data_IF_640438675225
#
_entry.id   IF_640438675225
#
_cell.length_a   1.000
_cell.length_b   1.000
_cell.length_c   1.000
_cell.angle_alpha   90.00
_cell.angle_beta   90.00
_cell.angle_gamma   90.00
#
_symmetry.space_group_name_H-M   'P 1'
#
loop_
_entity.id
_entity.type
_entity.pdbx_description
1 polymer ?
#
# COMPACT_ATOMS: atom_id res chain seq x y z
N UNK A 1 -19.70 -34.47 4.58
CA UNK A 1 -20.20 -32.89 4.22
C UNK A 1 -19.60 -32.25 3.63
N UNK A 2 -18.89 -32.22 2.45
CA UNK A 2 -18.19 -31.42 1.64
C UNK A 2 -17.99 -30.06 1.78
N UNK A 3 -17.79 -29.15 2.26
CA UNK A 3 -17.81 -27.70 1.63
C UNK A 3 -17.50 -27.26 0.98
N UNK A 4 -18.55 -27.02 0.37
CA UNK A 4 -18.19 -26.70 -1.33
C UNK A 4 -17.96 -25.69 -1.99
N UNK A 5 -18.10 -24.33 -1.33
CA UNK A 5 -18.02 -23.18 -1.86
C UNK A 5 -17.71 -22.01 -0.53
N UNK A 6 -17.08 -21.23 -0.76
CA UNK A 6 -16.85 -19.96 -0.40
C UNK A 6 -17.91 -19.16 -0.54
N UNK A 7 -18.80 -19.26 -0.81
CA UNK A 7 -20.25 -18.56 -1.05
C UNK A 7 -20.78 -19.18 -0.28
N UNK A 8 -20.85 -20.74 0.39
CA UNK A 8 -21.83 -20.98 2.07
C UNK A 8 -21.03 -20.29 2.83
N UNK A 9 -19.87 -19.76 2.98
CA UNK A 9 -19.18 -19.55 4.28
C UNK A 9 -19.54 -17.98 3.98
N UNK A 10 -19.92 -17.02 2.89
CA UNK A 10 -20.49 -15.32 3.28
C UNK A 10 -21.78 -15.47 2.87
N UNK A 11 -22.78 -16.52 3.44
CA UNK A 11 -23.99 -16.79 3.32
C UNK A 11 -24.55 -17.40 5.00
N UNK A 12 -23.53 -18.11 5.70
CA UNK A 12 -23.97 -18.12 6.94
C UNK A 12 -24.93 -17.40 7.88
N UNK A 13 -25.06 -16.17 7.20
CA UNK A 13 -26.11 -15.32 8.21
C UNK A 13 -25.09 -14.41 8.91
N UNK A 14 -24.11 -13.74 8.80
CA UNK A 14 -23.05 -12.99 9.12
C UNK A 14 -21.84 -13.19 9.86
N UNK A 15 -21.81 -14.06 10.27
CA UNK A 15 -20.51 -14.85 10.97
C UNK A 15 -19.01 -14.37 9.93
N UNK A 16 -19.33 -14.59 8.65
CA UNK A 16 -18.45 -14.51 7.51
C UNK A 16 -17.67 -12.83 8.25
N UNK A 17 -18.38 -11.99 7.96
CA UNK A 17 -18.46 -10.50 8.52
C UNK A 17 -17.86 -10.65 9.30
N UNK A 18 -17.22 -10.66 10.40
CA UNK A 18 -16.60 -10.84 11.63
C UNK A 18 -14.97 -11.53 11.25
N UNK A 19 -15.11 -12.46 10.58
CA UNK A 19 -13.72 -13.30 10.79
C UNK A 19 -13.16 -12.17 9.65
N UNK A 20 -14.04 -11.71 8.31
CA UNK A 20 -13.35 -11.28 7.39
C UNK A 20 -12.74 -8.96 7.73
N UNK A 21 -13.72 -8.93 8.57
CA UNK A 21 -13.60 -7.42 9.34
C UNK A 21 -12.08 -7.44 9.70
N UNK A 22 -11.61 -8.66 10.79
CA UNK A 22 -10.25 -8.96 10.90
C UNK A 22 -9.11 -8.87 10.23
N UNK A 23 -9.39 -9.68 9.40
CA UNK A 23 -8.63 -9.69 7.74
C UNK A 23 -8.49 -8.28 6.64
N UNK A 24 -9.34 -7.54 6.66
CA UNK A 24 -9.88 -6.36 5.82
C UNK A 24 -9.29 -5.22 6.96
N UNK A 25 -9.14 -5.51 8.46
CA UNK A 25 -8.59 -4.32 8.84
C UNK A 25 -7.39 -4.43 8.89
N UNK A 26 -6.60 -5.69 8.92
CA UNK A 26 -4.93 -6.31 8.72
C UNK A 26 -4.17 -5.51 7.05
N UNK A 27 -5.31 -6.00 6.53
CA UNK A 27 -4.84 -5.35 5.39
C UNK A 27 -4.97 -4.06 5.27
N UNK A 28 -6.44 -3.48 5.63
CA UNK A 28 -6.21 -1.89 5.49
C UNK A 28 -5.07 -1.25 6.46
N UNK A 29 -4.52 -1.57 7.57
CA UNK A 29 -3.41 -0.98 8.02
C UNK A 29 -2.44 -1.18 7.24
N UNK A 30 -2.06 -2.67 6.71
CA UNK A 30 -0.76 -2.75 5.89
C UNK A 30 -0.85 -1.42 4.16
N UNK A 31 -2.11 -1.51 4.07
CA UNK A 31 -1.86 -0.39 2.85
C UNK A 31 -2.40 1.20 3.12
N UNK A 32 -2.48 1.45 4.48
CA UNK A 32 -2.49 2.54 4.98
C UNK A 32 -0.95 3.01 5.31
N UNK A 33 -0.08 2.49 5.67
CA UNK A 33 0.83 2.52 6.24
C UNK A 33 1.64 2.92 4.21
N UNK A 34 1.73 2.40 3.52
CA UNK A 34 2.45 2.45 2.27
C UNK A 34 1.83 3.81 1.65
N UNK A 35 0.51 3.56 1.66
CA UNK A 35 0.14 4.63 1.36
C UNK A 35 0.38 6.21 1.58
N UNK A 36 0.79 6.70 3.01
CA UNK A 36 0.74 7.59 3.65
C UNK A 36 2.08 8.06 3.51
N UNK A 37 3.37 6.47 3.17
CA UNK A 37 4.65 7.04 3.00
C UNK A 37 4.56 7.49 1.36
N UNK A 38 3.93 6.73 0.64
CA UNK A 38 4.08 7.61 -0.95
C UNK A 38 3.65 8.58 -1.14
N UNK A 39 2.88 8.96 -0.61
CA UNK A 39 2.14 10.50 -0.70
C UNK A 39 3.05 11.81 0.08
N UNK A 40 3.77 11.03 1.24
CA UNK A 40 5.19 11.71 1.45
C UNK A 40 6.78 11.60 0.64
N UNK A 41 7.00 10.31 -0.35
CA UNK A 41 7.80 10.10 -0.81
C UNK A 41 7.67 10.52 -1.80
N UNK A 42 6.63 10.98 -2.66
CA UNK A 42 6.56 11.61 -4.19
C UNK A 42 6.48 13.27 -3.77
N UNK A 43 6.58 14.05 -2.30
CA UNK A 43 6.99 15.01 -1.98
C UNK A 43 8.41 15.19 -1.54
N UNK A 44 9.31 14.02 -1.67
CA UNK A 44 10.47 14.39 -1.16
C UNK A 44 11.16 13.45 -2.77
N UNK A 45 10.86 12.83 -3.02
CA UNK A 45 11.14 12.71 -4.64
C UNK A 45 11.25 13.58 -5.80
N UNK A 46 10.51 14.58 -5.29
CA UNK A 46 10.35 15.89 -6.10
C UNK A 46 12.04 16.46 -5.98
N UNK A 47 12.27 16.72 -5.10
CA UNK A 47 13.83 17.49 -4.64
C UNK A 47 14.91 16.44 -5.11
N UNK A 48 14.59 15.47 -5.05
CA UNK A 48 16.01 14.88 -5.58
C UNK A 48 16.73 14.68 -6.58
N UNK A 49 15.47 14.73 -8.06
CA UNK A 49 15.90 14.95 -9.12
C UNK A 49 16.40 16.61 -9.63
N UNK A 50 16.16 17.60 -8.30
CA UNK A 50 17.06 19.12 -8.34
C UNK A 50 18.28 18.81 -8.29
N UNK A 51 18.85 17.68 -7.35
CA UNK A 51 20.38 17.86 -6.82
C UNK A 51 21.16 17.01 -7.84
N UNK A 52 20.47 15.83 -8.43
CA UNK A 52 21.32 15.81 -9.76
C UNK A 52 21.96 16.78 -10.78
N UNK A 53 20.74 16.95 -11.20
CA UNK A 53 21.02 17.94 -12.51
C UNK A 53 22.28 18.99 -12.08
N UNK A 54 22.44 19.53 -10.39
CA UNK A 54 23.33 20.05 -10.44
C UNK A 54 24.79 20.28 -10.29
N UNK A 55 24.59 18.72 -9.75
CA UNK A 55 26.32 17.82 -9.10
C UNK A 55 26.23 17.71 -10.87
N UNK A 56 26.08 17.06 -11.99
CA UNK A 56 26.37 16.61 -13.48
C UNK A 56 27.17 17.58 -13.93
N UNK A 57 26.15 19.03 -13.84
CA UNK A 57 27.12 20.37 -14.62
C UNK A 57 28.42 20.67 -14.27
N UNK A 58 28.44 20.80 -12.97
CA UNK A 58 29.82 21.18 -12.22
C UNK A 58 31.17 20.37 -12.68
N UNK A 59 30.73 19.21 -12.93
CA UNK A 59 31.88 17.95 -13.15
C UNK A 59 32.19 17.91 -14.81
N UNK A 60 31.60 18.47 -15.60
CA UNK A 60 31.58 18.77 -17.10
C UNK A 60 32.67 19.88 -17.66
N UNK A 61 32.50 21.05 -16.78
CA UNK A 61 33.17 22.49 -16.77
C UNK A 61 34.29 22.69 -15.98
N UNK A 62 35.02 21.39 -15.65
CA UNK A 62 36.41 21.36 -15.23
C UNK A 62 37.58 20.25 -16.33
#
# INVERSE_FOLDING_TARGET
MIWHSLAEFFAMGGYALYVWSSFGMAVLLLVLEPCLLRRRYTAAALRLEHEWMAQHSSEEMK
#
